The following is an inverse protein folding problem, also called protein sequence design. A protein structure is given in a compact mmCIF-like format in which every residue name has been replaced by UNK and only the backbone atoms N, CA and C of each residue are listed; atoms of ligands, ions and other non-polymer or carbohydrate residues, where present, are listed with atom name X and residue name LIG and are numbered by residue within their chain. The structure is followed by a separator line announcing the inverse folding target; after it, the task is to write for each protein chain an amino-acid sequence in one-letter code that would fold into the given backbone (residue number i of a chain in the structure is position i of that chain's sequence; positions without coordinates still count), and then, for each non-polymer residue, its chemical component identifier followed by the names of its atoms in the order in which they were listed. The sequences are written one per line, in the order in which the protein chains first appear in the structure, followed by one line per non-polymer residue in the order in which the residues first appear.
data_IF_493354100791
#
_entry.id   IF_493354100791
#
_cell.length_a   1.000
_cell.length_b   1.000
_cell.length_c   1.000
_cell.angle_alpha   90.00
_cell.angle_beta   90.00
_cell.angle_gamma   90.00
#
_symmetry.space_group_name_H-M   'P 1'
#
loop_
_entity.id
_entity.type
_entity.pdbx_description
1 polymer ?
#
# COMPACT_ATOMS: atom_id res chain seq x y z
N UNK A 1 -7.04 -2.39 -11.46
CA UNK A 1 -7.50 -3.47 -10.40
C UNK A 1 -8.81 -3.83 -10.78
N UNK A 2 -8.91 -5.11 -10.88
CA UNK A 2 -10.56 -6.04 -11.18
C UNK A 2 -11.01 -6.30 -9.98
N UNK A 3 -11.75 -5.31 -9.37
CA UNK A 3 -12.64 -6.30 -8.38
C UNK A 3 -13.48 -7.18 -8.79
N UNK A 4 -14.24 -8.86 -8.43
CA UNK A 4 -14.04 -9.26 -8.91
C UNK A 4 -15.42 -10.15 -8.03
N UNK A 5 -16.57 -9.43 -8.09
CA UNK A 5 -17.45 -10.06 -7.39
C UNK A 5 -18.32 -11.32 -7.88
N UNK A 6 -17.91 -12.28 -7.17
CA UNK A 6 -18.11 -14.06 -7.75
C UNK A 6 -19.31 -14.26 -8.01
N UNK A 7 -20.25 -13.50 -7.00
CA UNK A 7 -21.84 -13.59 -7.95
C UNK A 7 -22.74 -13.01 -8.48
N UNK A 8 -22.08 -11.89 -8.88
CA UNK A 8 -21.90 -10.90 -10.00
C UNK A 8 -22.31 -11.44 -11.83
N UNK A 9 -23.29 -11.12 -12.27
CA UNK A 9 -22.98 -11.16 -13.43
C UNK A 9 -22.46 -10.77 -14.11
N UNK A 10 -21.72 -9.74 -14.14
CA UNK A 10 -20.79 -8.78 -14.84
C UNK A 10 -19.64 -8.46 -13.48
N UNK A 11 -18.56 -8.54 -14.13
CA UNK A 11 -17.54 -8.19 -13.26
C UNK A 11 -17.22 -6.16 -13.92
N UNK A 12 -17.45 -5.96 -12.91
CA UNK A 12 -17.76 -3.98 -13.25
C UNK A 12 -16.12 -3.63 -12.74
N UNK A 13 -15.23 -3.18 -13.71
CA UNK A 13 -14.06 -2.79 -13.40
C UNK A 13 -13.80 -1.40 -12.92
N UNK A 14 -14.01 -1.23 -11.54
CA UNK A 14 -13.27 0.19 -11.60
C UNK A 14 -11.62 0.73 -11.55
N UNK A 15 -11.87 1.71 -12.72
CA UNK A 15 -9.87 2.07 -12.46
C UNK A 15 -9.17 2.98 -12.19
N UNK A 16 -8.43 2.59 -11.50
CA UNK A 16 -7.39 4.49 -11.19
C UNK A 16 -6.96 4.71 -12.14
N UNK A 17 -6.66 6.03 -12.23
CA UNK A 17 -5.67 7.01 -12.82
C UNK A 17 -4.46 6.40 -13.19
N UNK A 18 -4.10 5.67 -12.37
CA UNK A 18 -2.57 4.48 -13.08
C UNK A 18 -2.57 3.34 -12.45
N UNK A 19 -2.13 2.13 -13.63
CA UNK A 19 -1.64 0.65 -12.96
C UNK A 19 -1.34 0.65 -11.67
N UNK A 20 -2.07 -0.32 -10.90
CA UNK A 20 -1.85 -0.79 -9.54
C UNK A 20 -0.01 -1.69 -9.22
N UNK A 21 0.38 -1.18 -8.49
CA UNK A 21 1.99 -1.92 -8.13
C UNK A 21 1.78 -3.14 -7.05
N UNK A 22 0.90 -2.31 -6.03
CA UNK A 22 1.12 -3.49 -4.81
C UNK A 22 -0.37 -2.60 -4.20
N UNK A 23 -0.90 -3.57 -3.55
CA UNK A 23 -2.13 -3.08 -2.44
C UNK A 23 -2.43 -4.18 -1.22
N UNK A 24 -2.99 -3.33 -0.33
CA UNK A 24 -3.07 -4.24 0.96
C UNK A 24 -4.59 -4.01 1.45
N UNK A 25 -4.86 -4.58 2.41
CA UNK A 25 -6.32 -4.35 3.14
C UNK A 25 -6.03 -3.58 4.61
N UNK A 26 -6.63 -2.22 4.75
CA UNK A 26 -6.48 -1.68 5.83
C UNK A 26 -8.24 -2.45 6.88
N UNK A 27 -8.15 -3.00 7.12
CA UNK A 27 -9.45 -3.66 8.29
C UNK A 27 -10.11 -4.04 7.95
N UNK A 28 -10.33 -4.38 6.81
CA UNK A 28 -11.32 -4.81 5.78
C UNK A 28 -12.40 -3.65 5.30
N UNK A 29 -12.02 -2.50 5.52
CA UNK A 29 -13.09 -1.62 5.00
C UNK A 29 -12.40 -0.71 4.05
N UNK A 30 -11.42 -0.56 3.76
CA UNK A 30 -10.42 0.24 2.90
C UNK A 30 -9.45 -1.09 1.47
N UNK A 31 -9.16 -0.84 0.42
CA UNK A 31 -8.27 -1.38 0.06
C UNK A 31 -6.88 -0.44 -0.29
N UNK A 32 -5.87 -0.22 0.45
CA UNK A 32 -5.06 0.91 -0.17
C UNK A 32 -3.94 0.06 -1.02
N UNK A 33 -4.05 0.94 -2.43
CA UNK A 33 -3.20 0.55 -3.11
C UNK A 33 -2.34 2.13 -3.74
N UNK A 34 -0.96 1.17 -4.00
CA UNK A 34 0.07 2.32 -4.41
C UNK A 34 0.13 1.75 -5.95
N UNK A 35 -0.34 3.14 -6.62
CA UNK A 35 -0.22 3.02 -8.09
C UNK A 35 1.33 3.21 -9.05
N UNK A 36 1.50 2.76 -9.93
CA UNK A 36 2.48 3.11 -10.93
C UNK A 36 2.81 4.63 -11.32
N UNK A 37 1.86 5.65 -10.64
CA UNK A 37 2.08 6.99 -10.96
C UNK A 37 2.40 7.35 -9.26
N UNK A 38 2.90 6.55 -8.65
CA UNK A 38 3.68 7.09 -7.09
C UNK A 38 2.73 7.23 -6.15
N UNK A 39 1.45 7.16 -6.27
CA UNK A 39 0.30 7.77 -5.67
C UNK A 39 -0.15 6.38 -4.34
N UNK A 40 -0.47 7.02 -2.95
CA UNK A 40 -1.27 5.64 -2.52
C UNK A 40 -2.75 6.30 -2.76
N UNK A 41 -3.98 5.23 -3.04
CA UNK A 41 -5.20 5.67 -2.90
C UNK A 41 -5.77 4.73 -1.62
N UNK A 42 -6.89 5.54 -1.05
CA UNK A 42 -7.36 4.57 -0.12
C UNK A 42 -8.81 4.61 -1.55
N UNK A 43 -9.36 2.88 -1.12
CA UNK A 43 -10.42 2.45 -2.28
C UNK A 43 -11.19 1.99 -1.36
N UNK A 44 -12.60 2.48 -1.31
CA UNK A 44 -13.64 1.64 -0.53
C UNK A 44 -13.69 0.34 -1.12
N UNK A 45 -13.98 -0.57 0.10
CA UNK A 45 -13.83 -1.91 -0.60
C UNK A 45 -15.72 -2.50 -1.34
N UNK A 46 -16.71 -1.50 -0.51
CA UNK A 46 -17.83 -1.81 -1.03
C UNK A 46 -18.47 -1.31 -2.31
N UNK A 47 -17.55 0.01 -2.91
CA UNK A 47 -18.37 0.92 -4.16
C UNK A 47 -16.89 0.86 -5.19
N UNK A 48 -15.60 0.05 -4.65
CA UNK A 48 -14.28 0.27 -5.17
C UNK A 48 -14.01 1.88 -5.14
N UNK A 49 -14.75 3.12 -5.33
CA UNK A 49 -14.27 4.73 -5.78
C UNK A 49 -13.09 5.11 -4.68
N UNK A 50 -12.97 6.18 -5.06
CA UNK A 50 -11.65 6.26 -4.29
C UNK A 50 -11.85 7.12 -3.58
N UNK A 51 -11.25 7.12 -2.45
CA UNK A 51 -11.66 7.94 -0.87
C UNK A 51 -10.68 9.36 -1.25
N UNK A 52 -11.15 10.19 -0.95
CA UNK A 52 -10.25 11.59 -0.40
C UNK A 52 -9.23 11.66 -1.58
N UNK A 53 -7.93 12.87 -1.20
CA UNK A 53 -6.87 13.16 -2.21
C UNK A 53 -5.77 12.06 -1.97
N UNK A 54 -5.55 11.40 -2.72
CA UNK A 54 -4.37 10.23 -2.69
C UNK A 54 -3.08 11.11 -2.59
N UNK A 55 -2.45 10.14 -1.99
CA UNK A 55 -1.17 10.65 -1.00
C UNK A 55 0.15 9.88 -2.26
N UNK A 56 0.89 11.10 -2.22
CA UNK A 56 2.14 11.09 -2.77
C UNK A 56 3.50 10.34 -1.62
N UNK A 57 3.14 9.27 -2.00
CA UNK A 57 3.98 8.48 -1.29
C UNK A 57 5.56 8.53 -1.39
N UNK A 58 5.39 8.20 -2.87
CA UNK A 58 7.47 8.01 -3.92
C UNK A 58 6.57 8.55 -5.33
N UNK A 59 7.93 8.99 -5.86
CA UNK A 59 8.00 9.17 -7.52
C UNK A 59 7.55 8.60 -8.03
N UNK A 60 7.18 8.43 -9.36
CA UNK A 60 6.41 7.36 -10.30
C UNK A 60 7.47 6.30 -10.60
N UNK A 61 6.62 5.30 -10.69
CA UNK A 61 7.53 3.97 -10.77
C UNK A 61 7.78 4.06 -12.48
N UNK A 62 9.37 3.14 -12.85
CA UNK A 62 10.08 3.44 -14.34
C UNK A 62 9.26 1.87 -14.58
N UNK A 63 10.31 1.42 -15.82
CA UNK A 63 10.19 0.33 -16.08
C UNK A 63 11.14 -0.96 -15.13
N UNK A 64 10.93 -1.54 -14.49
CA UNK A 64 11.74 -2.73 -13.90
C UNK A 64 11.54 -1.98 -12.63
N UNK A 65 10.81 -1.20 -12.01
CA UNK A 65 10.42 -1.28 -10.41
C UNK A 65 9.91 -1.92 -10.07
N UNK A 66 9.97 -2.65 -8.84
CA UNK A 66 9.21 -2.81 -8.29
C UNK A 66 8.16 -2.14 -6.54
N UNK A 67 7.12 -2.91 -6.37
CA UNK A 67 6.24 -2.05 -5.49
C UNK A 67 5.88 -3.26 -4.54
N UNK A 68 5.73 -2.98 -2.96
CA UNK A 68 5.42 -4.06 -2.44
C UNK A 68 4.74 -3.63 -1.00
N UNK A 69 3.46 -3.23 -0.49
CA UNK A 69 2.70 -2.80 0.57
C UNK A 69 2.63 -3.67 1.48
N UNK A 70 2.83 -3.02 3.11
CA UNK A 70 1.81 -4.08 4.13
C UNK A 70 1.46 -2.71 4.81
N UNK A 71 0.63 -3.58 5.58
CA UNK A 71 -0.10 -2.78 6.65
C UNK A 71 0.14 -3.13 8.45
N UNK A 72 0.56 -2.89 9.10
CA UNK A 72 0.98 -3.19 10.67
C UNK A 72 0.97 -1.94 11.15
N UNK A 73 0.27 -2.34 12.44
CA UNK A 73 0.20 -1.15 13.46
C UNK A 73 -0.30 -0.04 12.70
N UNK A 74 -1.73 0.22 12.48
CA UNK A 74 -2.01 1.41 11.77
C UNK A 74 -0.93 2.47 10.96
N UNK A 75 -0.10 1.73 10.16
CA UNK A 75 0.90 2.44 9.11
C UNK A 75 0.98 1.07 8.43
N UNK A 76 0.85 1.90 6.86
CA UNK A 76 0.97 1.49 5.27
C UNK A 76 3.02 1.61 5.29
N UNK A 77 3.83 0.35 5.32
CA UNK A 77 5.02 0.85 5.16
C UNK A 77 5.41 0.20 3.01
N UNK A 78 5.57 0.70 2.11
CA UNK A 78 5.79 0.75 0.90
C UNK A 78 7.46 0.34 0.90
N UNK A 79 7.86 -0.48 0.10
CA UNK A 79 9.53 -0.03 -0.34
C UNK A 79 9.19 0.43 -1.64
N UNK A 80 10.40 1.20 -1.58
CA UNK A 80 10.82 1.62 -2.71
C UNK A 80 12.26 1.22 -3.22
N UNK A 81 12.10 0.29 -4.45
CA UNK A 81 12.95 -0.78 -4.98
C UNK A 81 14.27 0.38 -5.62
N UNK A 82 14.20 1.36 -5.68
CA UNK A 82 15.49 2.19 -6.74
C UNK A 82 16.43 2.39 -5.63
N UNK A 83 15.69 2.64 -4.19
CA UNK A 83 16.82 2.82 -3.50
C UNK A 83 17.09 2.22 -2.40
N UNK A 84 16.04 1.53 -2.31
CA UNK A 84 15.98 0.13 -1.44
C UNK A 84 15.70 0.49 0.34
N UNK A 85 14.47 1.48 -0.11
CA UNK A 85 13.96 2.41 1.00
C UNK A 85 12.81 1.97 1.98
N UNK A 86 12.47 2.21 2.56
CA UNK A 86 11.18 1.86 3.00
C UNK A 86 10.12 3.11 3.72
N UNK A 87 9.26 3.61 2.79
CA UNK A 87 8.48 4.43 3.01
C UNK A 87 7.08 4.15 4.23
N UNK A 88 7.22 5.30 5.36
CA UNK A 88 5.67 4.56 6.03
C UNK A 88 4.51 5.88 6.01
N UNK A 89 3.63 5.24 6.08
CA UNK A 89 2.26 6.36 5.99
C UNK A 89 1.63 5.99 7.51
N UNK A 90 1.01 7.36 8.08
CA UNK A 90 0.48 7.14 9.44
C UNK A 90 -0.63 6.80 8.76
N UNK A 91 -1.87 5.80 9.03
CA UNK A 91 -2.85 5.55 8.44
C UNK A 91 -4.31 6.44 9.07
N UNK A 92 -4.29 6.78 10.49
CA UNK A 92 -5.03 7.37 10.58
C UNK A 92 -4.65 9.31 10.40
N UNK A 93 -3.66 9.52 10.59
CA UNK A 93 -3.36 10.96 9.75
C UNK A 93 -3.24 11.09 8.45
N UNK A 94 -3.23 9.94 7.93
CA UNK A 94 -2.92 9.95 6.04
C UNK A 94 -1.79 10.93 5.76
N UNK A 95 -1.02 10.76 6.44
CA UNK A 95 0.70 11.33 6.07
C UNK A 95 2.10 10.94 6.12
N UNK A 96 2.84 10.86 5.18
CA UNK A 96 3.84 10.04 4.84
C UNK A 96 4.94 10.84 6.46
N UNK A 97 5.39 9.45 6.87
CA UNK A 97 6.90 9.77 8.30
C UNK A 97 7.45 9.35 7.37
N UNK A 98 8.55 10.62 8.00
CA UNK A 98 9.96 10.95 7.08
C UNK A 98 10.96 9.70 8.08
N UNK A 99 10.25 8.81 8.12
CA UNK A 99 11.69 7.42 8.40
C UNK A 99 11.79 6.89 7.38
N UNK A 100 12.81 6.94 6.41
CA UNK A 100 12.75 5.97 5.57
C UNK A 100 14.04 4.48 5.93
N UNK A 101 13.59 3.84 6.33
CA UNK A 101 14.40 3.05 6.60
C UNK A 101 15.01 2.42 5.34
N UNK A 102 15.90 3.15 5.49
CA UNK A 102 17.48 1.92 4.46
C UNK A 102 17.66 0.84 4.35
N UNK A 103 17.64 0.07 3.58
CA UNK A 103 17.49 -1.36 3.59
C UNK A 103 18.82 -1.51 2.86
N UNK A 104 19.68 -2.68 3.56
CA UNK A 104 21.41 -2.87 3.40
C UNK A 104 21.59 -3.26 1.71
N UNK A 105 20.35 -4.02 1.05
CA UNK A 105 20.28 -4.26 0.16
C UNK A 105 19.25 -4.62 -0.44
N UNK A 106 18.08 -3.75 -1.83
CA UNK A 106 17.46 -4.06 -2.11
C UNK A 106 16.31 -5.63 -1.90
N UNK A 107 16.03 -6.14 -1.35
CA UNK A 107 15.47 -7.38 -0.78
C UNK A 107 14.09 -7.39 -1.96
N UNK A 108 14.18 -8.12 -3.21
CA UNK A 108 12.95 -8.48 -3.63
C UNK A 108 12.58 -10.11 -3.65
N UNK A 109 12.03 -10.36 -3.27
CA UNK A 109 10.29 -10.36 -2.21
C UNK A 109 11.12 -9.73 -0.80
N UNK A 110 10.65 -8.70 -0.68
CA UNK A 110 10.98 -8.86 1.12
C UNK A 110 8.92 -8.54 2.01
N UNK A 111 8.74 -9.17 2.94
CA UNK A 111 7.72 -9.10 3.60
C UNK A 111 8.15 -8.77 5.02
N UNK A 112 7.12 -7.66 5.66
CA UNK A 112 7.03 -7.15 6.80
C UNK A 112 6.83 -8.19 7.90
N UNK A 113 7.03 -8.89 9.49
CA UNK A 113 6.61 -9.49 10.45
C UNK A 113 6.20 -8.43 11.30
N UNK A 114 4.90 -7.77 11.92
CA UNK A 114 5.00 -7.20 12.65
C UNK A 114 4.88 -8.00 13.92
N UNK A 115 5.77 -8.23 14.69
CA UNK A 115 5.95 -9.23 15.97
C UNK A 115 5.80 -7.77 16.82
N UNK A 116 4.30 -7.92 17.29
CA UNK A 116 3.61 -7.29 18.86
C UNK A 116 4.59 -7.95 19.37
N UNK A 117 5.25 -7.23 20.57
CA UNK A 117 5.78 -8.08 21.95
C UNK A 117 5.05 -8.23 22.81
N UNK A 118 4.15 -9.47 23.25
CA UNK A 118 3.51 -9.47 24.27
C UNK A 118 4.04 -9.14 25.15
N UNK A 119 3.18 -7.81 26.01
CA UNK A 119 3.94 -7.62 27.03
C UNK A 119 4.42 -8.25 28.30
N UNK A 120 5.49 -8.63 28.96
CA UNK A 120 6.08 -9.84 29.49
C UNK A 120 5.51 -9.57 30.73
N UNK A 121 4.24 -9.52 30.87
CA UNK A 121 3.76 -9.63 32.79
C UNK A 121 3.79 -11.15 32.85
N UNK A 122 5.32 -11.61 33.55
CA UNK A 122 5.41 -12.83 34.17
C UNK A 122 6.11 -12.44 35.43
#
# INVERSE_FOLDING_TARGET
MVAVDPSAAAVTGHSLPSPAMGFEFEDGEHILVLAADGNLYRVSVDDFSVEGEPLRLVPPFGEGDVANVHVAANRLYALDSRDASVVAVDLETWEVLDAGIVLPSAPYPFAFRAVSAASSDW
#
